data_IF_359902470648
#
_entry.id   IF_359902470648
#
_cell.length_a   1.000
_cell.length_b   1.000
_cell.length_c   1.000
_cell.angle_alpha   90.00
_cell.angle_beta   90.00
_cell.angle_gamma   90.00
#
_symmetry.space_group_name_H-M   'P 1'
#
loop_
_entity.id
_entity.type
_entity.pdbx_description
1 polymer ?
2 non-polymer ?
3 non-polymer ?
4 water ?
#
# COMPACT_ATOMS: atom_id res chain seq x y z
N UNK A 27 3.47 18.47 -12.77
CA UNK A 27 2.66 17.51 -12.00
C UNK A 27 3.61 16.65 -11.22
N UNK A 28 3.12 16.06 -10.13
CA UNK A 28 3.87 15.02 -9.44
C UNK A 28 3.40 13.68 -10.03
N UNK A 29 4.33 12.85 -10.42
CA UNK A 29 3.96 11.54 -11.00
C UNK A 29 4.36 10.41 -10.05
N UNK A 30 3.37 9.69 -9.51
CA UNK A 30 3.61 8.56 -8.59
C UNK A 30 3.42 7.24 -9.31
N UNK A 31 4.20 6.24 -8.92
CA UNK A 31 4.10 4.94 -9.55
C UNK A 31 2.71 4.31 -9.27
N UNK A 32 2.33 4.26 -7.99
CA UNK A 32 1.24 3.45 -7.48
C UNK A 32 0.20 4.34 -6.83
N UNK A 33 -1.06 3.94 -6.89
CA UNK A 33 -2.15 4.81 -6.42
C UNK A 33 -1.96 5.31 -4.97
N UNK A 34 -1.58 4.41 -4.03
CA UNK A 34 -1.47 4.97 -2.67
C UNK A 34 -0.34 5.99 -2.48
N UNK A 35 0.72 5.90 -3.26
CA UNK A 35 1.76 6.93 -3.30
C UNK A 35 1.17 8.23 -3.88
N UNK A 36 0.24 8.05 -4.86
CA UNK A 36 -0.55 9.17 -5.38
C UNK A 36 -1.36 9.83 -4.28
N UNK A 37 -1.97 9.05 -3.38
CA UNK A 37 -2.74 9.64 -2.29
C UNK A 37 -1.84 10.60 -1.49
N UNK A 38 -0.64 10.14 -1.14
CA UNK A 38 0.26 10.94 -0.27
C UNK A 38 0.70 12.17 -1.02
N UNK A 39 1.19 11.98 -2.27
CA UNK A 39 1.55 13.15 -3.13
C UNK A 39 0.45 14.19 -3.25
N UNK A 40 -0.80 13.72 -3.45
CA UNK A 40 -1.91 14.65 -3.73
C UNK A 40 -2.28 15.47 -2.48
N UNK A 41 -1.98 14.94 -1.28
CA UNK A 41 -2.11 15.73 -0.07
C UNK A 41 -1.11 16.90 -0.04
N UNK A 42 0.13 16.65 -0.41
CA UNK A 42 1.17 17.68 -0.33
C UNK A 42 1.10 18.65 -1.54
N UNK A 43 0.69 18.15 -2.71
CA UNK A 43 0.69 19.00 -3.90
C UNK A 43 -0.63 19.73 -4.12
N UNK A 44 -1.57 19.53 -3.20
CA UNK A 44 -2.91 20.03 -3.38
C UNK A 44 -2.94 21.55 -3.62
N UNK A 45 -3.56 21.94 -4.74
CA UNK A 45 -3.71 23.36 -5.11
C UNK A 45 -2.39 23.92 -5.61
N UNK A 46 -1.37 23.09 -5.77
CA UNK A 46 -0.09 23.57 -6.26
C UNK A 46 0.19 23.00 -7.65
N UNK A 47 0.06 21.68 -7.77
CA UNK A 47 0.14 21.04 -9.07
C UNK A 47 -0.66 19.76 -8.99
N UNK A 48 -0.96 19.17 -10.15
CA UNK A 48 -1.73 17.91 -10.23
C UNK A 48 -0.89 16.73 -9.76
N UNK A 49 -1.52 15.66 -9.32
CA UNK A 49 -0.74 14.47 -9.22
C UNK A 49 -1.32 13.37 -10.08
N UNK A 50 -0.45 12.58 -10.68
CA UNK A 50 -0.81 11.56 -11.62
C UNK A 50 -0.24 10.24 -11.16
N UNK A 51 -0.98 9.16 -11.40
CA UNK A 51 -0.54 7.81 -11.07
C UNK A 51 -0.29 7.04 -12.36
N UNK A 52 0.80 6.28 -12.44
CA UNK A 52 1.07 5.49 -13.65
C UNK A 52 0.41 4.12 -13.73
N UNK A 53 0.33 3.41 -12.62
CA UNK A 53 -0.05 1.98 -12.65
C UNK A 53 -1.59 1.82 -12.63
N UNK A 54 -2.17 1.14 -13.65
CA UNK A 54 -3.61 0.87 -13.68
C UNK A 54 -4.03 -0.11 -12.58
N UNK A 55 -5.34 -0.11 -12.34
CA UNK A 55 -6.11 -0.99 -11.46
C UNK A 55 -6.02 -2.40 -12.02
N UNK A 56 -5.28 -3.25 -11.32
CA UNK A 56 -5.19 -4.67 -11.63
C UNK A 56 -3.90 -4.99 -12.36
N UNK A 57 -3.05 -3.99 -12.61
CA UNK A 57 -1.79 -4.26 -13.31
C UNK A 57 -0.74 -4.56 -12.25
N UNK A 58 0.37 -5.11 -12.70
CA UNK A 58 1.35 -5.67 -11.81
C UNK A 58 2.17 -4.58 -11.14
N UNK A 59 2.05 -4.47 -9.81
CA UNK A 59 2.90 -3.56 -9.00
C UNK A 59 4.41 -3.77 -9.23
N UNK A 60 4.78 -4.93 -9.79
CA UNK A 60 6.20 -5.27 -10.09
C UNK A 60 6.56 -5.18 -11.58
N UNK A 61 5.68 -5.71 -12.46
CA UNK A 61 6.03 -6.01 -13.86
C UNK A 61 5.20 -5.40 -15.00
N UNK A 62 4.38 -4.40 -14.66
CA UNK A 62 3.73 -3.55 -15.68
C UNK A 62 4.71 -3.07 -16.73
N UNK A 63 4.27 -2.97 -17.98
CA UNK A 63 5.16 -2.48 -19.05
C UNK A 63 4.84 -1.03 -19.26
N UNK A 64 5.82 -0.16 -19.03
CA UNK A 64 5.60 1.25 -19.26
C UNK A 64 5.58 1.46 -20.75
N UNK A 65 4.65 2.30 -21.20
CA UNK A 65 4.52 2.71 -22.58
C UNK A 65 5.39 3.96 -22.74
N UNK A 66 5.86 4.23 -23.99
CA UNK A 66 6.61 5.46 -24.30
C UNK A 66 5.99 6.68 -23.64
N UNK A 67 4.67 6.80 -23.72
CA UNK A 67 3.98 7.95 -23.13
C UNK A 67 4.05 8.03 -21.57
N UNK A 68 4.24 6.90 -20.90
CA UNK A 68 4.44 6.90 -19.44
C UNK A 68 5.84 7.45 -19.17
N UNK A 69 6.83 7.00 -19.98
CA UNK A 69 8.20 7.49 -19.88
C UNK A 69 8.25 9.02 -20.04
N UNK A 70 7.54 9.56 -21.02
CA UNK A 70 7.48 11.01 -21.24
C UNK A 70 6.92 11.79 -20.06
N UNK A 71 5.82 11.26 -19.50
CA UNK A 71 5.20 11.80 -18.29
C UNK A 71 6.22 11.79 -17.13
N UNK A 72 6.89 10.66 -16.91
CA UNK A 72 7.99 10.62 -15.93
C UNK A 72 9.05 11.73 -16.15
N UNK A 73 9.52 11.88 -17.39
CA UNK A 73 10.56 12.86 -17.68
C UNK A 73 10.04 14.29 -17.63
N UNK A 74 8.74 14.48 -17.88
CA UNK A 74 8.15 15.80 -17.80
C UNK A 74 7.76 16.26 -16.39
N UNK A 75 7.73 15.32 -15.44
CA UNK A 75 7.21 15.53 -14.07
C UNK A 75 8.02 16.59 -13.30
N UNK A 76 7.35 17.37 -12.45
CA UNK A 76 8.05 18.17 -11.45
C UNK A 76 8.78 17.22 -10.50
N UNK A 77 8.14 16.09 -10.19
CA UNK A 77 8.63 15.19 -9.16
C UNK A 77 8.09 13.77 -9.40
N UNK A 78 8.96 12.78 -9.33
CA UNK A 78 8.57 11.38 -9.48
C UNK A 78 8.64 10.74 -8.10
N UNK A 79 7.61 10.00 -7.70
CA UNK A 79 7.52 9.32 -6.39
C UNK A 79 7.35 7.83 -6.65
N UNK A 80 8.21 6.99 -6.04
CA UNK A 80 8.07 5.55 -6.17
C UNK A 80 8.74 4.91 -4.95
N UNK A 81 8.46 3.64 -4.71
CA UNK A 81 9.13 2.88 -3.63
C UNK A 81 10.62 2.62 -3.97
N UNK A 82 10.88 2.03 -5.14
CA UNK A 82 12.30 1.77 -5.55
C UNK A 82 12.47 0.44 -6.25
N UNK A 83 13.72 0.07 -6.63
CA UNK A 83 13.89 -0.99 -7.64
C UNK A 83 13.47 -2.36 -7.20
N UNK A 84 13.30 -2.54 -5.90
CA UNK A 84 12.80 -3.80 -5.30
C UNK A 84 11.27 -3.91 -5.25
N UNK A 85 10.57 -2.88 -5.72
CA UNK A 85 9.10 -2.87 -5.82
C UNK A 85 8.73 -2.66 -7.31
N UNK A 86 8.71 -1.41 -7.78
CA UNK A 86 8.43 -1.11 -9.20
C UNK A 86 9.64 -1.34 -10.11
N UNK A 87 10.02 -2.61 -10.26
CA UNK A 87 11.14 -2.96 -11.11
C UNK A 87 10.95 -2.35 -12.51
N UNK A 88 9.67 -2.27 -12.92
CA UNK A 88 9.26 -1.71 -14.20
C UNK A 88 9.67 -0.25 -14.46
N UNK A 89 9.98 0.50 -13.43
CA UNK A 89 10.43 1.85 -13.74
C UNK A 89 11.88 2.19 -13.46
N UNK A 90 12.64 1.18 -13.06
CA UNK A 90 14.01 1.39 -12.63
C UNK A 90 14.80 2.09 -13.73
N UNK A 91 14.79 1.49 -14.92
CA UNK A 91 15.56 2.00 -16.05
C UNK A 91 15.07 3.42 -16.43
N UNK A 92 13.75 3.63 -16.45
CA UNK A 92 13.19 4.91 -16.89
C UNK A 92 13.53 6.08 -15.99
N UNK A 93 13.85 5.78 -14.75
CA UNK A 93 14.07 6.82 -13.77
C UNK A 93 15.60 7.17 -13.61
N UNK A 94 16.47 6.39 -14.24
CA UNK A 94 17.91 6.70 -14.28
C UNK A 94 18.22 8.08 -14.82
N UNK A 95 17.47 8.51 -15.83
CA UNK A 95 17.73 9.76 -16.53
C UNK A 95 17.13 10.96 -15.85
N UNK A 96 16.70 10.79 -14.60
CA UNK A 96 15.90 11.80 -13.91
C UNK A 96 16.68 12.24 -12.68
N UNK A 97 16.98 13.54 -12.55
CA UNK A 97 17.85 13.97 -11.44
C UNK A 97 17.24 13.75 -10.06
N UNK A 98 18.10 13.63 -9.05
CA UNK A 98 17.72 13.23 -7.71
C UNK A 98 16.92 14.32 -6.98
N UNK A 99 17.08 15.58 -7.40
CA UNK A 99 16.23 16.64 -6.87
C UNK A 99 14.81 16.60 -7.44
N UNK A 100 14.57 15.68 -8.40
CA UNK A 100 13.23 15.49 -8.98
C UNK A 100 12.63 14.08 -8.73
N UNK A 101 13.24 13.28 -7.86
CA UNK A 101 12.65 12.03 -7.42
C UNK A 101 12.71 11.80 -5.92
N UNK A 102 11.65 11.16 -5.43
CA UNK A 102 11.61 10.62 -4.06
C UNK A 102 11.58 9.13 -4.25
N UNK A 103 12.66 8.44 -3.83
CA UNK A 103 12.73 7.00 -3.87
C UNK A 103 12.55 6.52 -2.44
N UNK A 104 11.34 6.08 -2.10
CA UNK A 104 10.94 5.97 -0.69
C UNK A 104 11.82 4.97 0.07
N UNK A 105 12.14 3.83 -0.57
CA UNK A 105 12.96 2.78 0.10
C UNK A 105 14.42 3.22 0.43
N UNK A 106 14.84 4.34 -0.17
CA UNK A 106 16.20 4.87 -0.01
C UNK A 106 16.26 6.10 0.91
N UNK A 107 15.12 6.55 1.42
CA UNK A 107 15.13 7.70 2.28
C UNK A 107 15.83 7.39 3.62
N UNK A 108 16.64 8.32 4.06
CA UNK A 108 17.36 8.17 5.33
C UNK A 108 16.44 7.79 6.48
N UNK A 109 15.26 8.42 6.57
CA UNK A 109 14.35 8.20 7.70
C UNK A 109 13.57 6.91 7.58
N UNK A 110 13.56 6.34 6.36
CA UNK A 110 12.88 5.06 6.15
C UNK A 110 13.74 3.83 6.48
N UNK A 111 15.06 3.94 6.34
CA UNK A 111 15.94 2.73 6.42
C UNK A 111 15.67 1.90 7.64
N UNK A 112 15.56 2.54 8.83
CA UNK A 112 15.46 1.69 10.00
C UNK A 112 14.09 1.04 10.06
N UNK A 113 13.11 1.62 9.34
CA UNK A 113 11.69 1.12 9.36
C UNK A 113 11.46 0.00 8.34
N UNK A 114 12.42 -0.25 7.47
CA UNK A 114 12.30 -1.33 6.48
C UNK A 114 12.33 -2.67 7.16
N UNK A 115 11.43 -3.57 6.74
CA UNK A 115 11.25 -4.81 7.50
C UNK A 115 11.77 -5.97 6.70
N UNK A 116 12.75 -6.67 7.28
CA UNK A 116 13.29 -7.90 6.72
C UNK A 116 12.73 -9.08 7.49
N UNK A 117 12.27 -10.10 6.76
CA UNK A 117 11.92 -11.39 7.41
C UNK A 117 12.07 -12.55 6.45
N UNK A 118 12.35 -13.73 6.98
CA UNK A 118 12.68 -14.91 6.16
C UNK A 118 13.55 -14.57 4.94
N UNK A 119 14.64 -13.82 5.16
CA UNK A 119 15.56 -13.40 4.09
C UNK A 119 15.10 -12.40 3.03
N UNK A 120 13.87 -11.86 3.16
CA UNK A 120 13.37 -10.87 2.20
C UNK A 120 12.86 -9.57 2.87
N UNK A 121 13.06 -8.44 2.20
CA UNK A 121 12.49 -7.19 2.68
C UNK A 121 11.06 -6.98 2.16
N UNK A 122 10.12 -6.59 3.02
CA UNK A 122 8.81 -6.14 2.59
C UNK A 122 8.89 -4.72 1.95
N UNK A 123 8.50 -4.61 0.68
CA UNK A 123 8.53 -3.34 -0.04
C UNK A 123 7.13 -2.70 -0.20
N UNK A 124 6.13 -3.21 0.52
CA UNK A 124 4.81 -2.60 0.51
C UNK A 124 4.72 -1.42 1.47
N UNK A 125 5.58 -0.44 1.25
CA UNK A 125 5.87 0.60 2.23
C UNK A 125 4.75 1.58 2.49
N UNK A 126 3.81 1.72 1.53
CA UNK A 126 2.67 2.65 1.67
C UNK A 126 1.65 2.21 2.72
N UNK A 127 1.83 0.99 3.26
CA UNK A 127 0.95 0.48 4.32
C UNK A 127 1.44 0.82 5.73
N UNK A 128 2.62 1.42 5.81
CA UNK A 128 3.19 1.91 7.05
C UNK A 128 2.89 3.42 7.28
N UNK A 129 2.16 3.76 8.35
CA UNK A 129 1.86 5.18 8.58
C UNK A 129 3.10 6.02 8.75
N UNK A 130 4.14 5.43 9.36
CA UNK A 130 5.37 6.18 9.64
C UNK A 130 6.15 6.36 8.37
N UNK A 131 6.15 5.37 7.47
CA UNK A 131 6.86 5.59 6.19
C UNK A 131 6.09 6.60 5.34
N UNK A 132 4.76 6.56 5.43
CA UNK A 132 3.92 7.51 4.69
C UNK A 132 4.23 8.91 5.17
N UNK A 133 4.42 9.08 6.48
CA UNK A 133 4.82 10.39 6.99
C UNK A 133 6.19 10.80 6.48
N UNK A 134 7.21 9.94 6.52
CA UNK A 134 8.50 10.31 5.92
C UNK A 134 8.43 10.60 4.40
N UNK A 135 7.57 9.87 3.72
CA UNK A 135 7.34 10.12 2.27
C UNK A 135 6.78 11.55 2.08
N UNK A 136 5.74 11.87 2.83
CA UNK A 136 5.14 13.22 2.74
C UNK A 136 6.17 14.30 3.04
N UNK A 137 6.98 14.06 4.06
CA UNK A 137 8.03 15.00 4.40
C UNK A 137 9.01 15.16 3.26
N UNK A 138 9.40 14.03 2.63
CA UNK A 138 10.40 14.09 1.55
C UNK A 138 9.81 14.79 0.30
N UNK A 139 8.55 14.52 -0.01
CA UNK A 139 7.87 15.21 -1.12
C UNK A 139 7.82 16.73 -0.86
N UNK A 140 7.42 17.07 0.34
CA UNK A 140 7.30 18.45 0.75
C UNK A 140 8.64 19.19 0.58
N UNK A 141 9.70 18.55 1.06
CA UNK A 141 11.02 19.16 0.98
C UNK A 141 11.45 19.40 -0.48
N UNK A 142 11.31 18.38 -1.34
CA UNK A 142 11.61 18.54 -2.77
C UNK A 142 10.72 19.57 -3.48
N UNK A 143 9.43 19.61 -3.15
CA UNK A 143 8.57 20.60 -3.83
C UNK A 143 8.89 22.02 -3.38
N UNK A 144 9.28 22.16 -2.12
CA UNK A 144 9.66 23.49 -1.64
C UNK A 144 10.94 23.99 -2.33
N UNK A 145 11.92 23.12 -2.59
CA UNK A 145 13.12 23.55 -3.29
C UNK A 145 12.80 23.91 -4.75
N UNK A 146 11.92 23.12 -5.38
CA UNK A 146 11.49 23.30 -6.75
C UNK A 146 10.56 24.47 -6.95
N UNK A 147 9.67 24.75 -5.98
CA UNK A 147 8.62 25.78 -6.13
C UNK A 147 8.57 26.68 -4.89
N UNK A 148 9.64 27.46 -4.67
CA UNK A 148 9.73 28.24 -3.41
C UNK A 148 8.62 29.27 -3.34
N UNK A 149 8.07 29.66 -4.49
CA UNK A 149 6.97 30.61 -4.58
C UNK A 149 5.69 30.07 -3.94
N UNK A 150 5.67 28.76 -3.72
CA UNK A 150 4.51 28.09 -3.07
C UNK A 150 4.86 27.48 -1.72
N UNK A 151 5.97 27.91 -1.14
CA UNK A 151 6.38 27.39 0.16
C UNK A 151 5.23 27.37 1.19
N UNK A 152 4.50 28.48 1.31
CA UNK A 152 3.47 28.59 2.35
C UNK A 152 2.34 27.59 2.15
N UNK A 153 1.87 27.46 0.92
CA UNK A 153 0.81 26.49 0.63
C UNK A 153 1.31 25.06 0.90
N UNK A 154 2.55 24.79 0.52
CA UNK A 154 3.12 23.46 0.70
C UNK A 154 3.31 23.14 2.20
N UNK A 155 3.74 24.11 2.98
CA UNK A 155 3.84 23.97 4.43
C UNK A 155 2.46 23.73 5.00
N UNK A 156 1.45 24.46 4.51
CA UNK A 156 0.10 24.26 5.00
C UNK A 156 -0.36 22.84 4.64
N UNK A 157 -0.03 22.39 3.43
CA UNK A 157 -0.49 21.08 3.00
C UNK A 157 0.16 19.97 3.85
N UNK A 158 1.43 20.15 4.22
CA UNK A 158 2.09 19.13 5.04
C UNK A 158 1.49 19.11 6.46
N UNK A 159 1.24 20.30 7.00
CA UNK A 159 0.46 20.46 8.21
C UNK A 159 -0.87 19.70 8.24
N UNK A 160 -1.70 19.86 7.20
CA UNK A 160 -3.02 19.20 7.12
C UNK A 160 -2.88 17.69 6.93
N UNK A 161 -1.90 17.28 6.14
CA UNK A 161 -1.63 15.87 5.97
C UNK A 161 -1.24 15.17 7.30
N UNK A 162 -0.29 15.75 8.04
CA UNK A 162 0.11 15.21 9.36
C UNK A 162 -0.99 15.23 10.40
N UNK A 163 -1.76 16.32 10.44
CA UNK A 163 -2.94 16.36 11.34
C UNK A 163 -3.92 15.24 11.02
N UNK A 164 -4.28 15.09 9.74
CA UNK A 164 -5.17 14.00 9.38
C UNK A 164 -4.58 12.60 9.63
N UNK A 165 -3.28 12.42 9.39
CA UNK A 165 -2.63 11.13 9.64
C UNK A 165 -2.65 10.79 11.14
N UNK A 166 -2.34 11.76 12.01
CA UNK A 166 -2.45 11.54 13.46
C UNK A 166 -3.86 11.17 13.89
N UNK A 167 -4.86 11.89 13.41
CA UNK A 167 -6.24 11.62 13.75
C UNK A 167 -6.68 10.22 13.24
N UNK A 168 -6.28 9.88 12.01
CA UNK A 168 -6.61 8.57 11.43
C UNK A 168 -5.90 7.44 12.19
N UNK A 169 -4.62 7.65 12.51
CA UNK A 169 -3.83 6.65 13.22
C UNK A 169 -4.58 6.23 14.51
N UNK A 170 -5.07 7.23 15.25
CA UNK A 170 -5.68 6.96 16.57
C UNK A 170 -7.00 6.26 16.42
N UNK A 171 -7.80 6.71 15.45
CA UNK A 171 -9.09 6.16 15.12
C UNK A 171 -9.02 4.67 14.67
N UNK A 172 -8.14 4.39 13.72
CA UNK A 172 -7.84 3.04 13.24
C UNK A 172 -7.26 2.17 14.35
N UNK A 173 -6.34 2.73 15.14
CA UNK A 173 -5.78 2.05 16.31
C UNK A 173 -6.86 1.50 17.23
N UNK A 174 -7.92 2.27 17.43
CA UNK A 174 -9.05 1.93 18.32
C UNK A 174 -10.05 1.02 17.68
N UNK A 175 -10.13 1.10 16.37
CA UNK A 175 -10.98 0.23 15.61
C UNK A 175 -10.45 -1.21 15.62
N UNK A 176 -9.12 -1.35 15.64
CA UNK A 176 -8.46 -2.66 15.46
C UNK A 176 -7.88 -3.26 16.75
N UNK A 177 -7.67 -2.43 17.76
CA UNK A 177 -7.35 -2.89 19.12
C UNK A 177 -8.21 -4.10 19.62
N UNK A 178 -9.57 -4.05 19.49
CA UNK A 178 -10.42 -5.15 19.98
C UNK A 178 -10.34 -6.44 19.15
N UNK A 179 -9.58 -6.41 18.04
CA UNK A 179 -9.50 -7.56 17.14
C UNK A 179 -8.18 -8.28 17.27
N UNK A 180 -7.32 -7.79 18.15
CA UNK A 180 -6.13 -8.54 18.48
C UNK A 180 -6.59 -9.91 18.95
N UNK A 181 -5.86 -10.95 18.57
CA UNK A 181 -6.27 -12.30 18.94
C UNK A 181 -7.26 -12.95 18.02
N UNK A 182 -7.81 -12.21 17.05
CA UNK A 182 -8.59 -12.87 16.01
C UNK A 182 -7.69 -13.27 14.83
N UNK A 183 -7.46 -14.57 14.69
CA UNK A 183 -6.57 -15.12 13.67
C UNK A 183 -7.13 -15.02 12.25
N UNK A 184 -6.24 -14.91 11.28
CA UNK A 184 -6.62 -14.93 9.87
C UNK A 184 -5.44 -15.27 8.99
N UNK A 185 -5.77 -15.78 7.80
CA UNK A 185 -4.82 -16.03 6.75
C UNK A 185 -5.04 -15.05 5.60
N UNK A 186 -4.00 -14.82 4.81
CA UNK A 186 -4.16 -13.99 3.62
C UNK A 186 -3.58 -14.78 2.45
N UNK A 187 -3.92 -14.40 1.23
CA UNK A 187 -3.30 -14.95 0.04
C UNK A 187 -2.02 -14.19 -0.35
N UNK A 188 -1.97 -12.91 -0.02
CA UNK A 188 -0.82 -12.05 -0.41
C UNK A 188 -0.24 -11.51 0.89
N UNK A 189 0.97 -11.96 1.24
CA UNK A 189 1.60 -11.56 2.49
C UNK A 189 2.24 -10.19 2.23
N UNK A 190 1.39 -9.17 2.07
CA UNK A 190 1.83 -7.81 1.76
C UNK A 190 1.51 -6.73 2.84
N UNK A 191 0.82 -7.10 3.93
CA UNK A 191 0.22 -6.10 4.84
C UNK A 191 0.94 -5.95 6.16
N UNK A 192 2.13 -6.54 6.27
CA UNK A 192 2.92 -6.61 7.52
C UNK A 192 3.18 -5.26 8.19
N UNK A 193 3.47 -4.22 7.39
CA UNK A 193 3.70 -2.90 7.99
C UNK A 193 2.47 -2.43 8.72
N UNK A 194 1.31 -2.60 8.12
CA UNK A 194 0.05 -2.15 8.69
C UNK A 194 -0.30 -3.04 9.87
N UNK A 195 -0.06 -4.34 9.72
CA UNK A 195 -0.40 -5.34 10.75
C UNK A 195 0.48 -5.14 11.99
N UNK A 196 1.79 -5.11 11.83
CA UNK A 196 2.71 -4.88 12.95
C UNK A 196 2.50 -3.51 13.61
N UNK A 197 2.11 -2.48 12.84
CA UNK A 197 1.86 -1.16 13.43
C UNK A 197 0.58 -1.15 14.29
N UNK A 198 -0.48 -1.79 13.82
CA UNK A 198 -1.71 -1.72 14.57
C UNK A 198 -1.96 -2.94 15.46
N UNK A 199 -0.94 -3.79 15.64
CA UNK A 199 -1.03 -5.01 16.45
C UNK A 199 -1.99 -6.12 16.01
N UNK A 200 -2.23 -6.27 14.69
CA UNK A 200 -3.09 -7.34 14.15
C UNK A 200 -2.44 -8.72 14.15
N UNK A 201 -3.27 -9.77 14.12
CA UNK A 201 -2.79 -11.17 14.34
C UNK A 201 -2.92 -12.11 13.12
N UNK A 202 -2.07 -11.94 12.08
CA UNK A 202 -2.17 -12.86 10.96
C UNK A 202 -1.52 -14.20 11.35
N UNK A 203 -2.20 -15.28 11.00
CA UNK A 203 -1.69 -16.63 11.22
C UNK A 203 -0.73 -17.10 10.14
N UNK A 204 -0.79 -16.51 8.96
CA UNK A 204 0.10 -16.93 7.88
C UNK A 204 -0.53 -16.66 6.53
N UNK A 205 0.04 -17.26 5.50
CA UNK A 205 -0.37 -16.97 4.13
C UNK A 205 -0.45 -18.21 3.27
N UNK A 206 -1.31 -18.18 2.27
CA UNK A 206 -1.42 -19.26 1.30
C UNK A 206 -1.10 -18.72 -0.07
N UNK A 207 -0.22 -19.41 -0.78
CA UNK A 207 0.02 -19.13 -2.18
C UNK A 207 -1.18 -19.66 -2.95
N UNK A 208 -1.95 -18.76 -3.57
CA UNK A 208 -3.16 -19.14 -4.32
C UNK A 208 -3.27 -18.33 -5.62
N UNK A 209 -3.41 -19.01 -6.76
CA UNK A 209 -3.71 -18.34 -8.05
C UNK A 209 -5.11 -17.67 -8.03
N UNK A 210 -5.19 -16.38 -8.44
CA UNK A 210 -6.46 -15.61 -8.43
C UNK A 210 -7.52 -16.14 -9.37
N UNK A 211 -7.08 -16.94 -10.35
CA UNK A 211 -7.91 -17.46 -11.45
C UNK A 211 -8.22 -18.95 -11.30
N UNK A 212 -7.19 -19.71 -10.95
CA UNK A 212 -7.22 -21.18 -10.89
C UNK A 212 -7.11 -21.61 -9.42
N UNK A 213 -8.11 -22.33 -8.91
CA UNK A 213 -8.02 -22.91 -7.56
C UNK A 213 -6.91 -23.99 -7.42
N UNK A 214 -6.44 -24.24 -6.19
CA UNK A 214 -5.41 -25.28 -6.04
C UNK A 214 -5.95 -26.68 -6.28
N UNK A 215 -5.07 -27.62 -6.65
CA UNK A 215 -5.44 -29.04 -6.82
C UNK A 215 -5.88 -29.64 -5.48
N UNK A 216 -6.58 -30.76 -5.55
CA UNK A 216 -7.22 -31.38 -4.35
C UNK A 216 -6.30 -31.54 -3.14
N UNK A 217 -5.10 -32.09 -3.36
CA UNK A 217 -4.07 -32.25 -2.33
C UNK A 217 -3.75 -30.98 -1.54
N UNK A 218 -3.25 -29.95 -2.24
CA UNK A 218 -2.85 -28.71 -1.55
C UNK A 218 -4.06 -27.97 -0.96
N UNK A 219 -5.21 -28.08 -1.60
CA UNK A 219 -6.45 -27.53 -1.09
C UNK A 219 -6.84 -28.18 0.23
N UNK A 220 -6.77 -29.52 0.26
CA UNK A 220 -6.99 -30.29 1.50
C UNK A 220 -6.14 -29.73 2.65
N UNK A 221 -4.84 -29.55 2.40
CA UNK A 221 -3.91 -28.99 3.36
C UNK A 221 -4.33 -27.61 3.83
N UNK A 222 -4.77 -26.76 2.88
CA UNK A 222 -5.17 -25.39 3.21
C UNK A 222 -6.40 -25.40 4.13
N UNK A 223 -7.40 -26.17 3.73
CA UNK A 223 -8.65 -26.25 4.49
C UNK A 223 -8.45 -26.77 5.92
N UNK A 224 -7.58 -27.79 6.10
CA UNK A 224 -7.29 -28.29 7.46
C UNK A 224 -6.51 -27.28 8.30
N UNK A 225 -5.50 -26.62 7.73
CA UNK A 225 -4.87 -25.48 8.43
C UNK A 225 -5.83 -24.37 8.84
N UNK A 226 -6.75 -24.03 7.94
CA UNK A 226 -7.80 -23.06 8.28
C UNK A 226 -8.52 -23.47 9.55
N UNK A 227 -8.89 -24.76 9.63
CA UNK A 227 -9.65 -25.26 10.77
C UNK A 227 -8.73 -25.44 11.98
N UNK A 228 -7.59 -26.10 11.80
CA UNK A 228 -6.64 -26.38 12.89
C UNK A 228 -6.15 -25.16 13.64
N UNK A 229 -5.81 -24.11 12.90
CA UNK A 229 -5.23 -22.93 13.53
C UNK A 229 -6.31 -21.93 13.93
N UNK A 230 -7.58 -22.35 13.81
CA UNK A 230 -8.75 -21.60 14.31
C UNK A 230 -8.89 -20.18 13.70
N UNK A 231 -8.64 -20.07 12.40
CA UNK A 231 -8.84 -18.83 11.69
C UNK A 231 -10.29 -18.36 11.77
N UNK A 232 -10.45 -17.08 12.09
CA UNK A 232 -11.75 -16.40 12.00
C UNK A 232 -12.04 -16.03 10.53
N UNK A 233 -10.99 -15.65 9.78
CA UNK A 233 -11.12 -15.14 8.40
C UNK A 233 -10.02 -15.59 7.46
N UNK A 234 -10.36 -15.61 6.19
CA UNK A 234 -9.39 -15.65 5.12
C UNK A 234 -9.60 -14.40 4.23
N UNK A 235 -8.50 -13.72 3.90
CA UNK A 235 -8.56 -12.47 3.14
C UNK A 235 -7.97 -12.60 1.75
N UNK A 236 -8.81 -12.34 0.77
CA UNK A 236 -8.33 -12.24 -0.60
C UNK A 236 -8.20 -10.75 -1.00
N UNK A 237 -7.80 -10.51 -2.25
CA UNK A 237 -7.67 -9.17 -2.81
C UNK A 237 -8.62 -9.10 -4.00
N UNK A 238 -8.93 -7.88 -4.51
CA UNK A 238 -10.02 -7.74 -5.50
C UNK A 238 -9.84 -8.53 -6.79
N UNK A 239 -8.61 -8.85 -7.17
CA UNK A 239 -8.38 -9.60 -8.40
C UNK A 239 -8.72 -11.11 -8.34
N UNK A 240 -8.89 -11.65 -7.13
CA UNK A 240 -9.26 -13.09 -6.98
C UNK A 240 -10.68 -13.36 -7.44
N UNK A 241 -10.86 -14.35 -8.31
CA UNK A 241 -12.20 -14.80 -8.67
C UNK A 241 -12.90 -15.33 -7.41
N UNK A 242 -14.18 -14.98 -7.20
CA UNK A 242 -14.88 -15.45 -6.00
C UNK A 242 -14.86 -16.99 -5.87
N UNK A 243 -15.05 -17.69 -6.99
CA UNK A 243 -14.97 -19.15 -7.02
C UNK A 243 -13.71 -19.68 -6.33
N UNK A 244 -12.54 -19.11 -6.66
CA UNK A 244 -11.29 -19.55 -6.04
C UNK A 244 -11.31 -19.34 -4.52
N UNK A 245 -11.86 -18.21 -4.07
CA UNK A 245 -11.92 -17.87 -2.64
C UNK A 245 -12.88 -18.82 -1.92
N UNK A 246 -14.00 -19.11 -2.57
CA UNK A 246 -14.98 -20.07 -2.06
C UNK A 246 -14.44 -21.50 -1.98
N UNK A 247 -13.71 -21.92 -3.01
CA UNK A 247 -13.02 -23.22 -3.01
C UNK A 247 -12.07 -23.37 -1.81
N UNK A 248 -11.50 -22.25 -1.36
CA UNK A 248 -10.64 -22.25 -0.20
C UNK A 248 -11.40 -22.35 1.12
N UNK A 249 -12.49 -21.59 1.25
CA UNK A 249 -13.19 -21.48 2.52
C UNK A 249 -14.25 -22.54 2.71
N UNK A 250 -14.53 -23.30 1.64
CA UNK A 250 -15.62 -24.29 1.64
C UNK A 250 -15.41 -25.42 2.66
N UNK A 251 -16.41 -25.63 3.52
CA UNK A 251 -16.36 -26.72 4.52
C UNK A 251 -15.78 -26.30 5.88
N UNK A 252 -14.80 -25.40 5.83
CA UNK A 252 -14.40 -24.67 7.01
C UNK A 252 -15.62 -23.78 7.29
N UNK A 253 -15.71 -23.15 8.44
CA UNK A 253 -16.66 -22.04 8.56
C UNK A 253 -15.86 -20.75 8.76
N UNK A 254 -14.72 -20.69 8.10
CA UNK A 254 -13.93 -19.45 8.09
C UNK A 254 -14.59 -18.44 7.13
N UNK A 255 -14.92 -17.27 7.67
CA UNK A 255 -15.40 -16.12 6.88
C UNK A 255 -14.37 -15.63 5.83
N UNK A 256 -14.90 -15.20 4.69
CA UNK A 256 -14.09 -14.69 3.59
C UNK A 256 -14.08 -13.16 3.60
N UNK A 257 -12.90 -12.59 3.40
CA UNK A 257 -12.73 -11.13 3.34
C UNK A 257 -11.95 -10.66 2.11
N UNK A 258 -12.01 -9.36 1.85
CA UNK A 258 -11.22 -8.73 0.79
C UNK A 258 -10.52 -7.50 1.29
N UNK A 259 -9.23 -7.42 0.98
CA UNK A 259 -8.37 -6.29 1.32
C UNK A 259 -7.91 -5.67 0.01
N UNK A 260 -7.99 -4.34 -0.11
CA UNK A 260 -7.46 -3.68 -1.28
C UNK A 260 -6.24 -2.85 -0.86
N UNK A 261 -5.02 -3.40 -0.99
CA UNK A 261 -3.79 -2.69 -0.59
C UNK A 261 -3.41 -1.50 -1.54
N UNK A 262 -4.21 -1.33 -2.58
CA UNK A 262 -3.98 -0.28 -3.57
C UNK A 262 -5.10 0.77 -3.64
N UNK A 263 -6.13 0.61 -2.78
CA UNK A 263 -7.18 1.63 -2.67
C UNK A 263 -7.72 2.06 -4.03
N UNK A 264 -7.97 1.09 -4.91
CA UNK A 264 -8.47 1.42 -6.25
C UNK A 264 -9.81 2.14 -6.26
N UNK A 265 -10.59 2.10 -5.19
CA UNK A 265 -11.85 2.82 -5.20
C UNK A 265 -11.77 4.24 -4.65
N UNK A 266 -10.59 4.63 -4.16
CA UNK A 266 -10.42 5.96 -3.57
C UNK A 266 -9.82 6.94 -4.59
N UNK A 267 -10.45 8.11 -4.74
CA UNK A 267 -10.01 9.20 -5.61
C UNK A 267 -8.81 9.90 -4.99
N UNK A 268 -7.94 10.46 -5.82
CA UNK A 268 -6.82 11.27 -5.31
C UNK A 268 -7.36 12.52 -4.69
N UNK A 269 -6.60 13.13 -3.80
CA UNK A 269 -7.12 14.23 -3.09
C UNK A 269 -6.48 14.31 -1.75
N UNK A 270 -6.62 15.50 -1.21
CA UNK A 270 -6.08 15.84 0.05
C UNK A 270 -6.35 14.82 1.20
N UNK A 271 -7.57 14.31 1.29
CA UNK A 271 -7.95 13.44 2.42
C UNK A 271 -7.80 11.94 2.06
N UNK A 272 -7.32 11.66 0.86
CA UNK A 272 -7.29 10.29 0.32
C UNK A 272 -6.44 9.25 1.06
N UNK A 273 -5.24 9.63 1.53
CA UNK A 273 -4.40 8.67 2.26
C UNK A 273 -5.06 8.23 3.57
N UNK A 274 -5.62 9.21 4.28
CA UNK A 274 -6.40 8.90 5.51
C UNK A 274 -7.59 8.02 5.17
N UNK A 275 -8.33 8.33 4.10
CA UNK A 275 -9.46 7.50 3.74
C UNK A 275 -8.99 6.06 3.44
N UNK A 276 -7.87 5.94 2.72
CA UNK A 276 -7.28 4.66 2.39
C UNK A 276 -6.99 3.79 3.68
N UNK A 277 -6.35 4.38 4.67
CA UNK A 277 -6.07 3.68 5.92
C UNK A 277 -7.32 3.27 6.66
N UNK A 278 -8.34 4.12 6.58
CA UNK A 278 -9.57 3.86 7.27
C UNK A 278 -10.33 2.80 6.52
N UNK A 279 -10.32 2.86 5.18
CA UNK A 279 -10.99 1.85 4.41
C UNK A 279 -10.43 0.46 4.70
N UNK A 280 -9.11 0.35 4.72
CA UNK A 280 -8.44 -0.89 5.01
C UNK A 280 -8.81 -1.44 6.43
N UNK A 281 -8.86 -0.55 7.42
CA UNK A 281 -9.35 -0.89 8.76
C UNK A 281 -10.75 -1.49 8.73
N UNK A 282 -11.65 -0.85 7.97
CA UNK A 282 -13.03 -1.29 7.80
C UNK A 282 -13.08 -2.67 7.17
N UNK A 283 -12.20 -2.90 6.20
CA UNK A 283 -12.16 -4.18 5.48
C UNK A 283 -11.78 -5.33 6.37
N UNK A 284 -10.80 -5.09 7.22
CA UNK A 284 -10.39 -6.04 8.22
C UNK A 284 -11.49 -6.28 9.24
N UNK A 285 -11.93 -5.18 9.87
CA UNK A 285 -12.92 -5.18 10.95
C UNK A 285 -14.16 -5.88 10.51
N UNK A 286 -14.57 -5.61 9.30
CA UNK A 286 -15.78 -6.18 8.76
C UNK A 286 -15.83 -7.72 8.83
N UNK A 287 -14.74 -8.37 8.42
CA UNK A 287 -14.66 -9.83 8.48
C UNK A 287 -14.32 -10.34 9.90
N UNK A 288 -13.48 -9.60 10.61
CA UNK A 288 -13.01 -10.07 11.91
C UNK A 288 -13.97 -9.81 13.07
N UNK A 289 -14.96 -8.93 12.88
CA UNK A 289 -15.84 -8.41 13.95
C UNK A 289 -16.78 -9.45 14.57
N UNK A 290 -16.72 -9.55 15.91
CA UNK A 290 -17.53 -10.50 16.71
C UNK A 290 -17.34 -10.33 18.23
X LIG B 1 4.93 -10.05 -3.50
X LIG C 1 19.53 5.98 7.43
X LIG D 1 20.84 -7.59 3.71
X LIG D 1 22.22 -7.16 3.98
X LIG D 1 20.04 -7.62 4.94
X LIG D 1 20.27 -6.72 2.70
X LIG D 1 20.83 -8.95 3.17
X LIG E 1 2.28 5.29 -26.24
X LIG E 1 2.86 6.45 -26.93
X LIG E 1 3.19 4.85 -25.19
X LIG E 1 0.97 5.62 -25.64
X LIG E 1 2.13 4.20 -27.18
#
# INVERSE_FOLDING_TARGET
MLQKNTLLFAALSAALWGSATQAADAAVVASLKPLGFIASAIADGVTDTQVLLPDGASEHDYSLRPSDVKRLQGADLVVWVGPEMEAFMEKSVRNIPDNKQVTIAQLADVKPLLMKGAGEYNMHLWLSPEIARATAVAIHEKLVELMPQSRAKLDANLKDFEAQLAATDKQVGNELAPLKGKGYFVFHDAYGYYEKHYGLTPLGHFTVNPEIQPGAQRLHEIRTQLVEQKATCVFAEPQFRPAVVEAVARGTSVRMGTLDPLGTNIKLGKTSYSAFLSQLANQYASCLKGD
NA NA
NA NA
SO4 S O1 O2 O3 O4
SO4 S O1 O2 O3 O4
#
